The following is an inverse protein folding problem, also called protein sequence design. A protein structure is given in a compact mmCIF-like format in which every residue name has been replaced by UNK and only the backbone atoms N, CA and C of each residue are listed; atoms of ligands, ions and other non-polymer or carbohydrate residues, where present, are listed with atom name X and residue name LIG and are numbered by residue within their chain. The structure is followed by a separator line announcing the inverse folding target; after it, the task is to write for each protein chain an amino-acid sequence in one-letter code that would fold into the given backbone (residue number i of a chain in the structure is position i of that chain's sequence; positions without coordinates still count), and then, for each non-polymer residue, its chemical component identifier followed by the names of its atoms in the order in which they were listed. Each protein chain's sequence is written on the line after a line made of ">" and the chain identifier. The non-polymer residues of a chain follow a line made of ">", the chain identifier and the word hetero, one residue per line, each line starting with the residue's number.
data_IF_461320474852
#
_entry.id   IF_461320474852
#
_cell.length_a   1.000
_cell.length_b   1.000
_cell.length_c   1.000
_cell.angle_alpha   90.00
_cell.angle_beta   90.00
_cell.angle_gamma   90.00
#
_symmetry.space_group_name_H-M   'P 1'
#
loop_
_entity.id
_entity.type
_entity.pdbx_description
1 polymer ?
#
# COMPACT_ATOMS: atom_id res chain seq x y z
N UNK A 1 -5.02 -3.56 -3.02
CA UNK A 1 -4.92 -2.70 -3.35
C UNK A 1 -3.11 -1.87 -2.78
N UNK A 2 -2.86 -2.59 -1.56
CA UNK A 2 -1.53 -2.02 -1.00
C UNK A 2 -0.49 -1.94 -2.27
N UNK A 3 0.10 -2.81 -3.31
CA UNK A 3 1.04 -1.92 -4.01
C UNK A 3 0.35 -0.69 -4.82
N UNK A 4 -0.55 -0.72 -4.96
CA UNK A 4 -0.97 0.92 -5.72
C UNK A 4 -0.36 1.82 -4.60
N UNK A 5 -0.96 1.33 -3.45
CA UNK A 5 -0.67 2.89 -2.09
C UNK A 5 0.60 2.93 -2.31
N UNK A 6 1.20 1.85 -1.94
CA UNK A 6 3.03 2.45 -1.63
C UNK A 6 3.85 2.52 -3.16
N UNK A 7 3.67 2.39 -4.12
CA UNK A 7 4.58 2.40 -4.86
C UNK A 7 3.67 3.78 -6.13
N UNK A 8 2.07 4.03 -5.83
CA UNK A 8 1.64 5.04 -6.93
C UNK A 8 1.55 4.80 -8.33
N UNK A 9 1.43 3.39 -8.25
CA UNK A 9 0.72 2.77 -9.80
C UNK A 9 0.50 1.35 -9.91
N UNK A 10 -0.03 0.60 -10.71
CA UNK A 10 -0.66 -0.70 -11.01
C UNK A 10 0.54 -1.71 -10.59
N UNK A 11 0.32 -2.63 -9.94
CA UNK A 11 1.66 -3.78 -10.52
C UNK A 11 1.68 -4.28 -11.86
N UNK A 12 0.52 -4.62 -12.74
CA UNK A 12 0.54 -5.00 -13.86
C UNK A 12 -0.17 -3.74 -15.09
N UNK A 13 0.65 -3.53 -15.79
CA UNK A 13 0.25 -2.14 -16.50
C UNK A 13 0.51 -2.36 -18.21
N UNK A 14 0.01 -2.39 -19.40
CA UNK A 14 -0.06 -2.45 -20.57
C UNK A 14 -0.82 -1.69 -21.29
N UNK A 15 -0.12 -1.47 -22.62
CA UNK A 15 -1.31 -0.47 -23.88
C UNK A 15 -2.36 -1.91 -24.04
N UNK A 16 -1.63 -3.32 -24.69
CA UNK A 16 -2.46 -4.39 -24.90
C UNK A 16 -3.13 -4.90 -23.78
N UNK A 17 -4.62 -5.20 -24.12
CA UNK A 17 -4.99 -5.86 -23.00
C UNK A 17 -4.28 -7.00 -22.90
N UNK A 18 -4.24 -8.12 -24.26
CA UNK A 18 -3.68 -9.51 -24.23
C UNK A 18 -2.20 -9.32 -23.10
N UNK A 19 -1.29 -8.21 -23.60
CA UNK A 19 -0.34 -8.64 -22.70
C UNK A 19 -0.77 -8.21 -21.24
N UNK A 20 -1.30 -7.38 -20.90
CA UNK A 20 -1.59 -7.27 -19.80
C UNK A 20 -2.33 -8.19 -19.03
N UNK A 21 -2.80 -9.08 -19.63
CA UNK A 21 -3.60 -10.40 -18.86
C UNK A 21 -2.69 -11.40 -18.83
N UNK A 22 -1.61 -11.40 -20.17
CA UNK A 22 -0.15 -12.43 -19.72
C UNK A 22 0.54 -11.76 -18.86
N UNK A 23 0.77 -10.68 -18.37
CA UNK A 23 1.88 -9.54 -16.85
C UNK A 23 0.99 -10.78 -15.58
N UNK A 24 -0.30 -10.88 -15.90
CA UNK A 24 -1.25 -10.77 -14.72
C UNK A 24 -1.28 -12.31 -14.21
N UNK A 25 -1.33 -12.74 -15.58
CA UNK A 25 -1.13 -14.91 -15.40
C UNK A 25 0.29 -15.28 -15.10
N UNK A 26 1.02 -13.97 -15.80
CA UNK A 26 2.23 -14.86 -14.93
C UNK A 26 2.68 -14.44 -13.76
N UNK A 27 2.36 -13.71 -13.07
CA UNK A 27 2.35 -13.01 -11.64
C UNK A 27 3.88 -11.70 -11.98
N UNK A 28 3.86 -11.07 -12.87
CA UNK A 28 5.66 -10.61 -13.47
C UNK A 28 5.12 -9.18 -13.25
N UNK A 29 5.61 -8.55 -11.76
CA UNK A 29 5.89 -7.49 -11.30
C UNK A 29 7.35 -7.03 -10.82
N UNK A 30 7.31 -5.82 -10.78
CA UNK A 30 8.81 -5.00 -10.02
C UNK A 30 8.72 -4.11 -8.65
N UNK A 31 8.74 -4.33 -7.90
CA UNK A 31 9.00 -3.95 -7.00
C UNK A 31 10.20 -3.22 -6.61
N UNK A 32 10.23 -1.56 -6.63
CA UNK A 32 11.10 -0.61 -6.24
C UNK A 32 11.90 -0.91 -5.00
N UNK A 33 13.07 -0.42 -4.78
CA UNK A 33 14.21 -0.75 -4.15
C UNK A 33 13.68 0.43 -3.16
N UNK A 34 13.03 1.41 -2.98
CA UNK A 34 12.67 2.34 -1.79
C UNK A 34 11.82 1.99 -0.53
N UNK A 35 11.31 0.44 -0.98
CA UNK A 35 10.21 -0.51 -0.22
C UNK A 35 10.88 -0.70 1.01
N UNK A 36 10.62 -0.75 2.58
CA UNK A 36 11.26 -1.62 3.19
C UNK A 36 11.21 -3.05 3.07
N UNK A 37 11.86 -3.84 3.51
CA UNK A 37 12.27 -5.46 3.06
C UNK A 37 10.42 -5.99 3.85
N UNK A 38 10.13 -5.61 4.62
CA UNK A 38 9.02 -6.11 5.31
C UNK A 38 7.91 -6.33 4.29
N UNK A 39 7.82 -4.61 3.80
CA UNK A 39 7.17 -4.51 2.91
C UNK A 39 6.70 -5.22 1.43
N UNK A 40 8.57 -4.96 1.06
CA UNK A 40 8.75 -5.74 -0.60
C UNK A 40 8.15 -7.83 0.00
N UNK A 41 7.88 -8.23 1.54
CA UNK A 41 7.99 -9.12 1.28
C UNK A 41 6.35 -9.35 1.12
N UNK A 42 5.54 -8.57 2.07
CA UNK A 42 3.92 -9.01 2.54
C UNK A 42 3.32 -8.66 0.66
N UNK A 43 3.72 -7.40 -0.11
CA UNK A 43 3.38 -7.28 -1.44
C UNK A 43 3.57 -8.81 -2.28
N UNK A 44 4.61 -9.59 -2.37
CA UNK A 44 4.95 -10.53 -3.41
C UNK A 44 4.47 -11.54 -2.50
N UNK A 45 3.91 -11.76 -0.93
CA UNK A 45 2.88 -13.07 -0.72
C UNK A 45 1.64 -12.95 -0.99
N UNK A 46 0.91 -11.47 -1.09
CA UNK A 46 -0.42 -11.26 -1.21
C UNK A 46 -0.70 -11.52 -2.93
N UNK A 47 0.42 -11.17 -3.93
CA UNK A 47 0.68 -11.01 -5.34
C UNK A 47 0.94 -12.74 -5.90
N UNK A 48 0.92 -13.65 -5.23
CA UNK A 48 1.04 -15.06 -5.68
C UNK A 48 0.02 -15.23 -6.68
N UNK A 49 1.02 -15.84 -7.89
CA UNK A 49 0.33 -16.40 -9.11
C UNK A 49 -0.80 -17.76 -8.81
N UNK A 50 -0.53 -18.70 -8.03
CA UNK A 50 -0.84 -19.75 -7.42
C UNK A 50 -1.68 -19.39 -6.32
N UNK A 51 -2.93 -19.68 -6.21
CA UNK A 51 -4.17 -19.14 -4.99
C UNK A 51 -3.81 -19.42 -3.79
N UNK A 52 -2.93 -20.96 -4.28
CA UNK A 52 -3.09 -21.69 -2.84
C UNK A 52 -1.60 -21.22 -1.76
N UNK A 53 -1.01 -20.49 -2.62
CA UNK A 53 0.40 -20.12 -2.34
C UNK A 53 0.42 -18.49 -1.20
N UNK A 54 -0.65 -18.35 -1.63
CA UNK A 54 -1.92 -16.59 -1.36
C UNK A 54 -1.68 -16.47 0.47
N UNK A 55 -1.10 -15.97 1.19
CA UNK A 55 -1.91 -15.61 2.71
C UNK A 55 -3.60 -14.96 2.54
N UNK A 56 -3.56 -16.01 3.54
CA UNK A 56 -5.30 -15.83 3.97
C UNK A 56 -5.12 -14.36 4.41
N UNK A 57 -6.18 -13.81 4.95
CA UNK A 57 -6.24 -12.31 5.47
C UNK A 57 -6.04 -12.34 7.08
N UNK A 58 -6.09 -13.54 7.71
CA UNK A 58 -5.39 -14.15 8.95
C UNK A 58 -3.90 -14.00 9.19
N UNK A 59 -3.43 -15.28 7.92
CA UNK A 59 -1.80 -14.62 7.77
C UNK A 59 -1.10 -13.25 7.51
N UNK A 60 -1.73 -12.32 6.84
CA UNK A 60 -1.78 -10.97 6.32
C UNK A 60 -1.81 -10.50 8.01
N UNK A 61 -2.52 -10.55 8.42
CA UNK A 61 -2.32 -9.62 9.83
C UNK A 61 -1.85 -10.02 10.42
N UNK A 62 -1.03 -11.72 10.71
CA UNK A 62 0.47 -12.08 11.02
C UNK A 62 1.40 -11.63 10.90
N UNK A 63 1.57 -11.10 9.61
CA UNK A 63 3.06 -10.68 8.23
C UNK A 63 3.21 -9.89 9.65
N UNK A 64 4.97 -10.09 9.54
CA UNK A 64 5.68 -8.88 10.26
C UNK A 64 6.11 -7.47 9.72
N UNK A 65 5.21 -7.37 8.87
CA UNK A 65 4.55 -5.97 8.24
C UNK A 65 3.93 -5.15 9.26
N UNK A 66 3.38 -5.88 9.82
CA UNK A 66 1.96 -5.17 10.92
C UNK A 66 2.67 -5.16 11.92
N UNK A 67 3.35 -6.34 12.45
CA UNK A 67 3.93 -6.58 13.75
C UNK A 67 5.01 -4.93 13.68
N UNK A 68 4.40 -4.06 15.18
CA UNK A 68 4.96 -2.93 15.07
C UNK A 68 6.29 -2.58 16.32
N UNK A 69 7.15 -2.69 15.64
CA UNK A 69 8.12 -2.46 16.50
C UNK A 69 8.26 -0.53 17.06
N UNK A 70 7.00 -0.35 17.81
CA UNK A 70 6.48 0.72 18.52
C UNK A 70 7.57 0.63 19.56
N UNK A 71 9.07 0.94 19.80
CA UNK A 71 9.93 1.14 20.39
C UNK A 71 10.07 2.36 20.33
N UNK A 72 9.02 3.18 20.64
CA UNK A 72 9.09 4.43 20.91
C UNK A 72 9.80 4.91 22.63
N UNK A 73 11.35 4.46 21.88
CA UNK A 73 12.10 5.25 23.10
C UNK A 73 11.63 6.32 24.15
N UNK A 74 11.27 5.96 25.36
CA UNK A 74 10.49 6.82 26.15
C UNK A 74 11.14 7.99 26.21
N UNK A 75 11.74 9.17 25.06
CA UNK A 75 11.92 10.22 24.77
C UNK A 75 11.14 12.00 25.02
N UNK A 76 10.11 11.69 26.51
CA UNK A 76 9.87 13.12 26.76
C UNK A 76 9.13 14.30 26.04
N UNK A 77 8.35 13.26 24.99
CA UNK A 77 6.98 14.39 23.97
C UNK A 77 5.83 13.66 24.59
N UNK A 78 4.58 13.94 25.28
CA UNK A 78 3.85 13.65 26.12
C UNK A 78 2.50 12.91 24.88
N UNK A 79 1.77 12.50 25.28
CA UNK A 79 0.47 12.28 24.61
C UNK A 79 0.10 12.86 23.36
N UNK A 80 0.50 12.05 21.83
CA UNK A 80 -0.08 12.57 20.85
C UNK A 80 -0.94 11.29 20.40
N UNK A 81 -2.08 11.41 20.35
CA UNK A 81 -2.95 10.12 19.60
C UNK A 81 -2.40 10.25 18.03
N UNK A 82 -2.42 9.05 17.22
CA UNK A 82 -2.24 8.93 16.04
C UNK A 82 -3.16 9.06 15.26
N UNK A 83 -3.46 9.90 14.78
CA UNK A 83 -4.83 10.07 13.93
C UNK A 83 -3.91 10.69 12.93
N UNK A 84 -3.03 9.84 12.22
CA UNK A 84 -3.07 9.97 10.83
C UNK A 84 -3.73 9.82 9.95
N UNK A 85 -4.94 10.03 10.00
CA UNK A 85 -5.70 10.50 8.72
C UNK A 85 -6.40 12.03 8.91
N UNK A 86 -5.45 12.82 9.23
CA UNK A 86 -6.18 14.38 9.18
C UNK A 86 -6.93 14.51 8.18
N UNK A 87 -8.37 14.92 8.45
CA UNK A 87 -9.50 15.53 7.25
C UNK A 87 -8.88 17.00 7.23
N UNK A 88 -8.21 17.19 5.42
CA UNK A 88 -7.74 18.86 5.45
C UNK A 88 -8.87 19.57 6.23
N UNK A 89 -8.33 20.91 6.73
CA UNK A 89 -9.02 21.88 6.72
C UNK A 89 -9.64 22.49 5.92
N UNK A 90 -10.67 22.22 5.25
CA UNK A 90 -11.44 22.53 4.54
C UNK A 90 -11.67 23.89 4.47
N UNK A 91 -10.91 25.09 4.51
CA UNK A 91 -11.65 26.33 4.39
C UNK A 91 -12.86 26.41 3.67
N UNK A 92 -14.02 26.53 4.48
CA UNK A 92 -15.76 26.55 4.11
C UNK A 92 -15.68 28.28 3.35
N UNK A 93 -15.12 28.86 2.56
CA UNK A 93 -14.63 30.19 2.02
C UNK A 93 -15.40 29.67 0.53
N UNK A 94 -16.30 29.97 -0.22
CA UNK A 94 -16.80 29.81 -1.32
C UNK A 94 -15.55 30.76 -2.44
N UNK A 95 -15.11 29.79 -2.40
CA UNK A 95 -13.98 29.82 -3.50
C UNK A 95 -14.23 28.61 -5.32
N UNK A 96 -15.26 28.77 -5.68
CA UNK A 96 -15.58 28.16 -7.10
C UNK A 96 -14.75 26.94 -6.98
N UNK A 97 -14.94 25.93 -6.50
CA UNK A 97 -13.63 24.59 -6.41
C UNK A 97 -13.46 24.19 -8.22
N UNK A 98 -12.46 24.42 -8.65
CA UNK A 98 -11.65 24.48 -10.19
C UNK A 98 -11.90 23.15 -10.98
N UNK A 99 -12.04 22.01 -9.52
CA UNK A 99 -12.45 19.85 -9.56
C UNK A 99 -13.42 19.93 -10.44
N UNK A 100 -14.69 21.11 -10.94
CA UNK A 100 -15.88 21.26 -11.53
C UNK A 100 -16.46 22.09 -12.22
N UNK A 101 -15.21 22.80 -12.76
CA UNK A 101 -14.99 23.77 -14.37
C UNK A 101 -14.62 23.14 -15.70
#
# INVERSE_FOLDING_TARGET
>A
MLYTMLVGRYPFHDIEPSSLFSKIRRGQFSIPETLSPKAKCLIRSILRREPTERLTSQEILDHPWFSTDFNVSNSGYGAKEVTDQLVPDVNMEEDSDPFFN
#
